data_IF_154257856323
#
_entry.id   IF_154257856323
#
_cell.length_a   1.000
_cell.length_b   1.000
_cell.length_c   1.000
_cell.angle_alpha   90.00
_cell.angle_beta   90.00
_cell.angle_gamma   90.00
#
_symmetry.space_group_name_H-M   'P 1'
#
loop_
_entity.id
_entity.type
_entity.pdbx_description
1 polymer ?
#
# COMPACT_ATOMS: atom_id res chain seq x y z
N UNK A 1 18.79 -1.62 3.93
CA UNK A 1 18.53 -2.08 2.26
C UNK A 1 17.19 -1.86 1.94
N UNK A 2 16.98 -1.28 0.20
CA UNK A 2 16.20 -0.93 -0.60
C UNK A 2 16.07 -2.57 -0.90
N UNK A 3 15.55 -3.44 -0.75
CA UNK A 3 15.57 -4.77 -1.57
C UNK A 3 14.94 -4.72 -2.61
N UNK A 4 15.19 -5.02 -3.56
CA UNK A 4 14.49 -4.67 -5.21
C UNK A 4 13.12 -5.29 -5.12
N UNK A 5 12.07 -4.99 -5.44
CA UNK A 5 10.42 -5.09 -5.62
C UNK A 5 10.78 -6.81 -5.78
N UNK A 6 9.85 -8.22 -5.16
CA UNK A 6 9.24 -9.00 -5.92
C UNK A 6 8.72 -8.92 -7.25
N UNK A 7 9.98 -10.38 -8.08
CA UNK A 7 9.44 -10.18 -9.52
C UNK A 7 8.07 -9.90 -9.89
N UNK A 8 6.93 -10.74 -9.30
CA UNK A 8 5.62 -10.70 -9.44
C UNK A 8 5.17 -9.56 -9.16
N UNK A 9 5.57 -8.90 -7.89
CA UNK A 9 4.59 -7.51 -7.65
C UNK A 9 5.25 -6.14 -8.38
N UNK A 10 6.54 -6.41 -9.02
CA UNK A 10 7.09 -5.21 -9.97
C UNK A 10 6.48 -5.19 -11.68
N UNK A 11 5.94 -6.75 -11.97
CA UNK A 11 5.66 -6.76 -13.18
C UNK A 11 3.92 -6.61 -12.95
N UNK A 12 3.20 -6.77 -11.70
CA UNK A 12 1.85 -6.79 -11.77
C UNK A 12 2.01 -5.06 -11.70
N UNK A 13 2.77 -4.39 -10.99
CA UNK A 13 2.75 -2.54 -11.13
C UNK A 13 2.88 -2.11 -12.27
N UNK A 14 3.61 -3.07 -13.09
CA UNK A 14 4.07 -2.33 -14.50
C UNK A 14 2.95 -2.74 -15.50
N UNK A 15 2.11 -3.60 -15.39
CA UNK A 15 1.24 -4.15 -16.16
C UNK A 15 0.13 -2.61 -16.00
N UNK A 16 0.07 -2.39 -14.26
CA UNK A 16 -0.83 -1.40 -14.32
C UNK A 16 -0.77 0.22 -14.74
N UNK A 17 0.79 0.11 -14.86
CA UNK A 17 0.99 1.61 -15.04
C UNK A 17 1.34 2.01 -16.77
N UNK A 18 1.18 0.64 -17.72
CA UNK A 18 0.96 0.54 -18.96
C UNK A 18 -0.83 0.75 -19.39
N UNK A 19 -1.23 -0.12 -18.72
CA UNK A 19 -2.93 0.58 -18.55
C UNK A 19 -3.84 1.83 -19.05
N UNK A 20 -4.55 1.90 -20.14
CA UNK A 20 -5.28 2.85 -20.75
C UNK A 20 -6.18 3.24 -19.41
N UNK A 21 -6.35 4.41 -19.01
CA UNK A 21 -7.59 4.36 -18.11
C UNK A 21 -8.12 5.61 -19.16
N UNK A 22 -9.64 5.08 -19.15
CA UNK A 22 -10.49 6.60 -19.67
C UNK A 22 -10.78 7.54 -18.73
N UNK A 23 -9.88 8.57 -18.37
CA UNK A 23 -9.64 9.06 -17.32
C UNK A 23 -11.12 10.02 -17.51
N UNK A 24 -11.53 10.89 -18.64
CA UNK A 24 -12.74 11.90 -18.73
C UNK A 24 -14.09 11.33 -18.63
N UNK A 25 -13.97 9.46 -18.88
CA UNK A 25 -15.29 8.93 -18.55
C UNK A 25 -15.28 8.53 -16.75
N UNK A 26 -14.20 8.85 -15.97
CA UNK A 26 -13.89 8.39 -14.37
C UNK A 26 -14.47 10.20 -14.28
N UNK A 27 -14.60 11.30 -14.79
CA UNK A 27 -14.80 12.35 -14.14
C UNK A 27 -16.46 12.42 -14.49
N UNK A 28 -16.59 12.28 -15.80
CA UNK A 28 -18.41 12.65 -16.21
C UNK A 28 -18.99 11.24 -15.27
N UNK A 29 -18.57 10.09 -15.21
CA UNK A 29 -19.49 9.59 -14.13
C UNK A 29 -19.38 9.91 -12.67
N UNK A 30 -18.54 10.82 -12.18
CA UNK A 30 -18.72 11.13 -10.85
C UNK A 30 -17.59 10.33 -9.88
N UNK A 31 -16.98 9.49 -10.64
CA UNK A 31 -16.03 8.93 -9.94
C UNK A 31 -14.88 9.21 -9.55
N UNK A 32 -14.22 10.22 -10.73
CA UNK A 32 -13.24 11.38 -10.03
C UNK A 32 -13.96 12.71 -9.94
N UNK A 33 -13.13 13.99 -9.51
CA UNK A 33 -13.06 15.51 -9.61
C UNK A 33 -12.07 15.72 -10.45
N UNK A 34 -12.24 16.93 -10.83
CA UNK A 34 -10.77 17.27 -11.86
C UNK A 34 -9.78 18.04 -11.42
N UNK A 35 -10.11 18.54 -10.19
CA UNK A 35 -8.97 18.59 -9.07
C UNK A 35 -8.10 17.46 -9.01
N UNK A 36 -8.94 16.26 -8.70
CA UNK A 36 -8.17 14.67 -8.34
C UNK A 36 -7.34 14.52 -9.27
N UNK A 37 -8.12 14.60 -10.96
CA UNK A 37 -7.68 14.45 -12.32
C UNK A 37 -6.53 15.50 -12.47
N UNK A 38 -6.70 16.05 -11.99
CA UNK A 38 -5.72 17.45 -12.31
C UNK A 38 -4.01 17.12 -11.80
N UNK A 39 -4.40 16.66 -10.24
CA UNK A 39 -3.00 16.16 -9.33
C UNK A 39 -2.48 15.03 -9.74
N UNK A 40 -3.60 14.56 -10.52
CA UNK A 40 -3.15 12.84 -10.97
C UNK A 40 -2.19 12.99 -11.98
N UNK A 41 -2.52 13.46 -12.86
CA UNK A 41 -2.02 14.12 -14.71
C UNK A 41 -0.92 14.73 -14.20
N UNK A 42 -0.51 15.67 -13.22
CA UNK A 42 0.58 16.40 -12.81
C UNK A 42 2.04 15.30 -12.45
N UNK A 43 1.85 14.29 -11.35
CA UNK A 43 2.80 13.32 -11.18
C UNK A 43 3.04 11.93 -12.14
N UNK A 44 1.76 11.77 -12.91
CA UNK A 44 1.36 10.65 -13.72
C UNK A 44 2.65 10.77 -14.86
N UNK A 45 3.32 9.63 -15.23
CA UNK A 45 4.56 9.40 -16.64
C UNK A 45 5.31 11.01 -16.54
N UNK A 46 5.52 11.58 -15.58
CA UNK A 46 6.36 12.21 -15.10
C UNK A 46 8.23 11.96 -14.44
N UNK A 47 9.40 12.44 -15.19
CA UNK A 47 10.37 11.97 -14.55
C UNK A 47 10.14 12.08 -12.66
N UNK A 48 11.43 10.73 -12.12
CA UNK A 48 11.50 10.97 -10.99
C UNK A 48 11.85 12.97 -10.52
N UNK A 49 12.52 13.66 -10.52
CA UNK A 49 12.84 14.84 -10.25
C UNK A 49 11.67 15.62 -10.19
N UNK A 50 11.11 15.52 -11.17
CA UNK A 50 10.09 16.46 -11.24
C UNK A 50 9.09 16.03 -10.70
N UNK A 51 8.37 14.78 -10.43
CA UNK A 51 7.63 14.53 -10.04
C UNK A 51 7.74 15.11 -8.26
N UNK A 52 9.33 14.49 -7.84
CA UNK A 52 9.34 14.74 -6.32
C UNK A 52 9.24 16.49 -6.46
N UNK A 53 9.75 17.66 -7.12
CA UNK A 53 9.51 18.80 -6.99
C UNK A 53 8.10 19.17 -7.08
N UNK A 54 7.31 18.60 -7.69
CA UNK A 54 5.52 18.97 -7.84
C UNK A 54 5.16 18.44 -6.29
N UNK A 55 5.57 17.19 -6.01
CA UNK A 55 4.64 16.34 -4.81
C UNK A 55 5.24 17.50 -3.46
N UNK A 56 6.67 18.19 -3.31
CA UNK A 56 7.30 18.37 -2.82
C UNK A 56 6.48 20.16 -2.05
N UNK A 57 6.52 20.77 -3.13
CA UNK A 57 5.36 21.85 -2.91
C UNK A 57 4.22 21.65 -2.90
N UNK A 58 3.62 20.82 -2.83
CA UNK A 58 1.70 20.99 -2.39
C UNK A 58 1.85 19.98 -1.72
N UNK A 59 2.71 19.01 -0.44
CA UNK A 59 2.74 18.12 0.27
C UNK A 59 1.38 18.00 0.87
N UNK A 60 0.38 18.80 0.96
CA UNK A 60 -0.86 18.83 1.50
C UNK A 60 -1.72 18.77 0.97
N UNK A 61 -2.22 19.29 -0.68
CA UNK A 61 -2.41 18.92 -1.72
C UNK A 61 -3.06 17.12 -1.77
N UNK A 62 -1.53 16.95 -2.02
CA UNK A 62 -1.44 15.43 -1.96
C UNK A 62 -1.57 14.27 -0.94
N UNK A 63 -1.78 14.61 0.56
CA UNK A 63 -2.04 14.29 1.30
C UNK A 63 -3.69 13.91 1.13
N UNK A 64 -4.80 15.55 1.34
CA UNK A 64 -5.72 15.53 0.77
C UNK A 64 -6.32 14.77 -0.41
N UNK A 65 -5.56 14.29 -1.62
CA UNK A 65 -5.61 13.54 -2.32
C UNK A 65 -6.05 12.19 -2.20
N UNK A 66 -5.22 11.56 -1.29
CA UNK A 66 -5.17 10.29 -0.95
C UNK A 66 -5.70 9.86 0.44
N UNK A 67 -6.08 10.97 1.45
CA UNK A 67 -6.02 10.53 2.29
C UNK A 67 -8.51 11.53 2.70
N UNK A 68 -8.05 12.54 2.09
CA UNK A 68 -9.33 13.33 2.21
C UNK A 68 -9.40 14.35 3.01
N UNK A 69 -10.07 15.21 3.17
CA UNK A 69 -10.25 16.33 4.52
C UNK A 69 -11.99 15.98 4.52
N UNK A 70 -12.14 17.35 5.80
CA UNK A 70 -13.45 17.45 6.31
C UNK A 70 -14.25 17.98 4.78
N UNK A 71 -15.43 16.96 4.16
CA UNK A 71 -16.03 17.57 2.98
C UNK A 71 -15.89 17.68 1.76
N UNK A 72 -14.30 16.70 1.46
CA UNK A 72 -13.81 16.17 0.18
C UNK A 72 -12.98 15.77 -0.09
N UNK A 73 -13.68 14.04 -0.40
CA UNK A 73 -13.53 12.72 -0.40
C UNK A 73 -11.94 12.43 -1.06
N UNK A 74 -11.48 11.55 -0.54
CA UNK A 74 -10.40 11.32 -1.38
C UNK A 74 -10.68 10.50 -2.63
N UNK A 75 -9.01 10.32 -3.54
CA UNK A 75 -9.27 10.17 -4.58
C UNK A 75 -9.81 8.08 -4.80
N UNK A 76 -9.53 7.43 -3.57
CA UNK A 76 -10.00 6.30 -3.53
C UNK A 76 -11.46 5.86 -2.88
N UNK A 77 -11.87 6.74 -2.04
CA UNK A 77 -13.60 7.13 -1.09
C UNK A 77 -14.25 7.47 -3.33
N UNK A 78 -14.11 8.62 -3.74
CA UNK A 78 -14.26 8.52 -5.31
C UNK A 78 -14.17 7.45 -6.54
N UNK A 79 -13.09 7.08 -6.20
CA UNK A 79 -13.14 5.94 -7.17
C UNK A 79 -13.39 4.58 -6.82
N UNK A 80 -13.97 4.22 -5.71
CA UNK A 80 -14.36 2.80 -5.01
C UNK A 80 -14.99 1.96 -6.18
N UNK A 81 -15.59 2.54 -6.67
CA UNK A 81 -16.41 1.41 -7.84
C UNK A 81 -16.27 1.06 -9.26
N UNK A 82 -14.33 1.60 -9.28
CA UNK A 82 -13.32 1.26 -10.64
C UNK A 82 -12.55 1.06 -10.29
N UNK A 83 -11.96 -0.28 -10.64
CA UNK A 83 -11.06 -0.93 -10.05
C UNK A 83 -9.74 -0.57 -10.73
N UNK A 84 -9.81 -0.48 -12.00
CA UNK A 84 -8.99 0.29 -13.11
C UNK A 84 -8.59 1.18 -12.57
N UNK A 85 -9.38 2.18 -12.00
CA UNK A 85 -8.64 3.58 -11.30
C UNK A 85 -8.11 3.62 -9.90
N UNK A 86 -8.70 1.99 -9.30
CA UNK A 86 -8.07 1.89 -8.19
C UNK A 86 -6.73 1.41 -7.89
N UNK A 87 -7.01 0.30 -8.53
CA UNK A 87 -5.29 -0.19 -8.62
C UNK A 87 -4.21 1.00 -9.45
N UNK A 88 -4.54 1.83 -10.29
CA UNK A 88 -3.43 2.91 -10.45
C UNK A 88 -3.20 3.75 -9.42
N UNK A 89 -4.28 4.44 -9.01
CA UNK A 89 -3.88 5.22 -8.01
C UNK A 89 -2.66 4.34 -6.73
N UNK A 90 -3.27 3.26 -6.28
CA UNK A 90 -2.75 2.48 -5.30
C UNK A 90 -1.12 2.25 -5.95
N UNK A 91 -0.94 2.34 -7.17
CA UNK A 91 0.38 2.15 -8.40
C UNK A 91 1.33 3.53 -8.05
N UNK A 92 0.36 4.36 -8.17
CA UNK A 92 0.67 5.83 -8.13
C UNK A 92 1.25 6.34 -6.76
N UNK A 93 0.87 5.66 -5.72
CA UNK A 93 0.99 6.21 -4.42
C UNK A 93 2.05 5.65 -4.06
N UNK A 94 2.18 4.15 -4.24
CA UNK A 94 3.43 3.52 -3.79
C UNK A 94 4.85 3.59 -4.74
N UNK A 95 4.57 4.98 -6.07
CA UNK A 95 5.92 5.22 -6.64
C UNK A 95 6.41 6.62 -5.91
N UNK A 96 5.39 7.57 -5.28
CA UNK A 96 5.14 8.43 -5.09
C UNK A 96 6.22 8.51 -3.16
N UNK A 97 5.64 7.33 -2.67
CA UNK A 97 6.25 6.90 -1.55
C UNK A 97 7.22 6.65 -1.42
N UNK A 98 8.14 6.02 -2.65
CA UNK A 98 9.57 5.57 -3.10
C UNK A 98 10.40 6.69 -3.23
N UNK A 99 9.47 8.06 -4.03
CA UNK A 99 10.45 8.87 -4.28
C UNK A 99 10.17 10.44 -3.23
N UNK A 100 9.16 10.74 -2.58
CA UNK A 100 9.06 11.41 -1.60
C UNK A 100 8.68 10.74 -0.15
N UNK A 101 9.91 10.84 0.81
CA UNK A 101 9.75 10.41 2.37
C UNK A 101 8.84 11.30 2.91
N UNK A 102 8.67 12.50 2.47
CA UNK A 102 7.97 13.39 3.06
C UNK A 102 6.37 13.15 2.86
N UNK A 103 5.80 12.80 2.23
CA UNK A 103 4.72 12.39 1.93
C UNK A 103 3.72 11.34 3.06
N UNK A 104 4.98 10.56 3.30
CA UNK A 104 4.52 9.85 4.29
C UNK A 104 4.12 10.37 5.43
N UNK A 105 5.19 10.82 5.79
CA UNK A 105 4.66 11.71 7.29
C UNK A 105 3.86 12.39 7.33
N UNK A 106 3.44 13.01 6.10
CA UNK A 106 2.46 14.29 5.83
C UNK A 106 0.89 13.18 6.14
N UNK A 107 0.55 12.17 5.46
CA UNK A 107 -0.06 11.63 5.27
C UNK A 107 -0.49 10.91 6.61
N UNK A 108 0.41 10.58 7.63
CA UNK A 108 0.02 9.45 8.95
C UNK A 108 -0.42 10.67 10.01
N UNK A 109 0.17 12.06 9.52
CA UNK A 109 -0.23 13.23 10.49
C UNK A 109 -1.90 13.44 10.22
N UNK A 110 -2.76 12.77 10.15
CA UNK A 110 -3.88 12.94 10.12
C UNK A 110 -4.85 11.70 10.94
N UNK A 111 -5.84 12.21 11.13
CA UNK A 111 -6.51 11.83 12.78
C UNK A 111 -6.81 10.43 12.22
N UNK A 112 -7.32 9.05 11.13
CA UNK A 112 -7.16 8.46 10.42
C UNK A 112 -6.62 8.25 9.21
N UNK A 113 -6.08 8.06 9.29
CA UNK A 113 -5.02 7.76 7.92
C UNK A 113 -4.90 6.60 6.99
N UNK A 114 -5.82 5.23 8.29
CA UNK A 114 -5.83 4.12 7.06
C UNK A 114 -7.29 4.20 7.24
N UNK A 115 -8.31 4.85 7.15
CA UNK A 115 -9.81 4.40 6.84
C UNK A 115 -10.33 3.89 5.36
N UNK A 116 -9.76 4.58 4.41
CA UNK A 116 -9.97 4.31 3.07
C UNK A 116 -9.26 2.92 2.28
N UNK A 117 -7.71 2.66 3.12
CA UNK A 117 -7.11 1.82 2.96
C UNK A 117 -7.46 0.15 3.21
N UNK A 118 -7.67 0.35 4.64
CA UNK A 118 -7.82 -0.76 5.54
C UNK A 118 -9.48 -2.17 4.81
N UNK A 119 -10.22 -0.70 4.39
CA UNK A 119 -11.82 -1.74 3.25
C UNK A 119 -11.17 -2.58 2.69
N UNK A 120 -10.01 -1.97 1.55
CA UNK A 120 -9.54 -2.48 0.21
C UNK A 120 -9.03 -3.93 0.42
N UNK A 121 -8.35 -3.99 1.44
CA UNK A 121 -7.66 -5.27 1.72
C UNK A 121 -9.07 -6.12 1.67
N UNK A 122 -9.11 -6.08 2.64
CA UNK A 122 -11.17 -7.31 2.78
C UNK A 122 -12.18 -7.08 1.53
N UNK A 123 -11.35 -6.47 0.20
CA UNK A 123 -12.48 -6.25 -1.35
C UNK A 123 -12.61 -7.73 -1.47
N UNK A 124 -11.47 -8.48 -1.51
CA UNK A 124 -11.32 -9.94 -1.91
C UNK A 124 -10.96 -10.93 -0.87
N UNK A 125 -11.77 -12.31 -1.14
CA UNK A 125 -11.01 -13.23 -0.60
C UNK A 125 -9.63 -14.09 -1.32
N UNK A 126 -10.17 -13.58 -2.33
CA UNK A 126 -9.19 -14.16 -3.92
C UNK A 126 -7.39 -13.66 -3.49
N UNK A 127 -6.50 -14.25 -2.60
CA UNK A 127 -5.41 -13.20 -2.27
C UNK A 127 -4.36 -13.29 -3.93
N UNK A 128 -4.91 -13.47 -4.99
CA UNK A 128 -4.02 -13.05 -6.05
C UNK A 128 -4.80 -11.90 -6.93
N UNK A 129 -5.86 -11.32 -6.20
CA UNK A 129 -6.68 -10.19 -6.53
C UNK A 129 -5.57 -8.71 -6.28
N UNK A 130 -5.02 -7.71 -7.06
CA UNK A 130 -4.55 -6.62 -7.48
C UNK A 130 -4.90 -6.10 -6.19
N UNK A 131 -6.35 -5.63 -5.95
CA UNK A 131 -6.55 -4.81 -5.23
C UNK A 131 -5.79 -4.89 -3.49
N UNK A 132 -6.17 -6.08 -2.82
CA UNK A 132 -5.65 -6.18 -2.00
C UNK A 132 -4.28 -6.04 -1.40
N UNK A 133 -3.46 -6.72 -2.65
CA UNK A 133 -1.92 -6.97 -2.95
C UNK A 133 -1.28 -5.14 -2.96
N UNK A 134 -1.90 -4.44 -3.82
CA UNK A 134 -1.65 -3.21 -4.01
C UNK A 134 -1.72 -2.32 -2.66
N UNK A 135 -2.48 -2.74 -2.09
CA UNK A 135 -2.97 -1.90 -0.99
C UNK A 135 -1.77 -2.31 0.28
N UNK A 136 -1.78 -3.44 0.21
CA UNK A 136 -0.63 -4.57 1.61
C UNK A 136 0.39 -3.57 1.43
N UNK A 137 1.15 -3.24 -0.12
CA UNK A 137 2.23 -2.98 -0.20
C UNK A 137 2.33 -1.48 -0.37
N UNK A 138 1.27 -0.32 -0.40
CA UNK A 138 0.89 0.89 0.17
C UNK A 138 0.98 0.65 1.59
N UNK A 139 0.49 0.38 2.39
CA UNK A 139 0.22 0.56 4.03
C UNK A 139 1.53 0.24 4.51
N UNK A 140 2.55 -0.89 4.04
CA UNK A 140 3.72 -1.40 4.01
C UNK A 140 4.76 0.34 3.92
N UNK A 141 4.54 0.46 3.11
CA UNK A 141 5.37 1.58 2.44
C UNK A 141 4.98 2.72 3.21
N UNK A 142 3.97 3.32 3.73
CA UNK A 142 3.50 4.48 4.54
C UNK A 142 3.92 4.12 5.63
N UNK A 143 3.62 2.75 6.69
CA UNK A 143 4.25 2.74 7.37
C UNK A 143 5.33 3.15 7.88
N UNK A 144 6.54 2.25 6.88
CA UNK A 144 8.08 2.22 7.11
C UNK A 144 8.52 3.17 6.97
N UNK A 145 8.19 3.97 6.11
CA UNK A 145 8.42 4.98 5.24
C UNK A 145 8.37 6.62 6.56
N UNK A 146 7.41 6.61 6.97
CA UNK A 146 6.68 7.32 8.12
C UNK A 146 7.16 6.89 9.56
N UNK A 147 7.54 5.19 9.78
CA UNK A 147 8.44 5.28 11.05
C UNK A 147 7.39 5.27 12.37
N UNK A 148 5.88 4.94 11.54
CA UNK A 148 4.86 5.38 12.90
C UNK A 148 4.46 4.38 13.58
N UNK A 149 4.38 4.88 15.03
CA UNK A 149 4.09 4.06 16.02
C UNK A 149 3.01 4.53 16.77
N UNK A 150 1.94 5.14 16.30
CA UNK A 150 0.80 5.97 16.51
C UNK A 150 -0.43 4.66 17.16
N UNK A 151 -1.20 5.08 17.98
CA UNK A 151 -2.02 3.91 18.73
C UNK A 151 -3.42 3.59 17.10
N UNK A 152 -3.06 4.34 16.12
CA UNK A 152 -3.97 4.25 14.80
C UNK A 152 -3.28 3.02 14.35
N UNK A 153 -1.96 3.32 14.21
CA UNK A 153 -1.19 2.02 13.21
C UNK A 153 -0.84 0.77 14.09
N UNK A 154 -0.12 0.86 15.27
CA UNK A 154 -0.13 -0.22 16.22
C UNK A 154 -1.37 -1.08 16.40
N UNK A 155 -2.53 -0.30 17.44
CA UNK A 155 -3.79 -1.11 17.60
C UNK A 155 -4.99 -1.25 16.51
N UNK A 156 -4.80 -0.68 15.32
CA UNK A 156 -5.73 -1.00 14.35
C UNK A 156 -4.92 -1.73 13.07
N UNK A 157 -4.44 -0.50 12.71
CA UNK A 157 -3.91 -1.15 10.76
C UNK A 157 -2.93 -2.01 11.16
N UNK A 158 -1.75 -2.13 11.71
CA UNK A 158 -0.81 -3.50 12.16
C UNK A 158 -1.61 -4.83 12.29
N UNK A 159 -2.33 -5.18 12.86
CA UNK A 159 -2.97 -6.02 12.94
C UNK A 159 -4.00 -6.71 11.95
N UNK A 160 -4.27 -5.82 10.92
CA UNK A 160 -5.26 -6.14 9.58
C UNK A 160 -4.10 -6.98 8.60
N UNK A 161 -3.14 -5.97 8.51
CA UNK A 161 -2.20 -5.86 8.23
C UNK A 161 -1.41 -7.45 7.91
N UNK A 162 -0.90 -7.54 9.14
CA UNK A 162 -0.25 -9.14 9.24
C UNK A 162 -0.64 -10.16 9.15
N UNK A 163 -2.37 -10.16 9.31
CA UNK A 163 -3.50 -11.05 9.17
C UNK A 163 -2.89 -11.23 7.25
N UNK A 164 -3.34 -10.35 6.84
CA UNK A 164 -3.21 -10.01 5.29
C UNK A 164 -2.13 -10.59 4.99
N UNK A 165 -1.05 -10.31 5.39
CA UNK A 165 0.14 -10.47 5.03
C UNK A 165 0.72 -12.66 5.14
N UNK A 166 0.21 -12.57 6.53
CA UNK A 166 -0.01 -14.39 6.81
C UNK A 166 -0.63 -15.49 6.03
N UNK A 167 -1.68 -14.67 5.10
CA UNK A 167 -2.51 -15.28 3.72
C UNK A 167 -1.42 -15.61 2.72
N UNK A 168 -0.48 -14.21 2.74
CA UNK A 168 0.34 -14.49 1.40
C UNK A 168 1.76 -15.48 1.74
N UNK A 169 2.02 -15.32 2.90
CA UNK A 169 2.98 -16.24 3.68
C UNK A 169 2.32 -17.90 3.72
N UNK A 170 1.23 -17.98 3.57
CA UNK A 170 0.95 -19.60 3.51
C UNK A 170 0.10 -20.33 2.16
N UNK A 171 -0.14 -19.40 0.74
CA UNK A 171 0.00 -19.94 -0.03
C UNK A 171 1.45 -20.66 -0.61
N UNK A 172 0.78 -21.39 -1.41
CA UNK A 172 1.93 -22.17 -2.71
C UNK A 172 3.02 -21.71 -3.57
N UNK A 173 2.31 -20.60 -3.88
CA UNK A 173 2.79 -19.64 -4.64
C UNK A 173 4.59 -18.63 -4.41
N UNK A 174 5.46 -18.91 -5.13
CA UNK A 174 6.72 -18.42 -3.96
C UNK A 174 6.99 -16.98 -4.14
N UNK A 175 6.19 -16.07 -5.49
CA UNK A 175 6.45 -14.84 -5.57
C UNK A 175 5.27 -14.29 -4.07
N UNK A 176 4.04 -14.57 -3.61
CA UNK A 176 3.04 -14.05 -3.08
C UNK A 176 4.10 -14.37 -1.60
N UNK A 177 4.58 -15.81 -1.59
CA UNK A 177 5.39 -15.68 -0.43
C UNK A 177 6.18 -14.79 0.07
N UNK A 178 7.57 -14.55 -1.17
CA UNK A 178 8.58 -13.53 -0.92
C UNK A 178 7.88 -12.30 -0.78
N UNK A 179 6.99 -11.84 -1.45
CA UNK A 179 6.58 -10.83 -0.94
C UNK A 179 5.49 -10.20 0.56
N UNK A 180 5.18 -11.09 0.83
CA UNK A 180 4.87 -11.52 1.97
C UNK A 180 5.87 -11.11 3.29
N UNK A 181 7.10 -12.24 3.05
CA UNK A 181 8.30 -11.95 3.61
C UNK A 181 8.84 -10.99 3.86
N UNK A 182 8.91 -10.05 2.78
CA UNK A 182 9.62 -9.08 2.28
C UNK A 182 9.13 -8.02 3.12
N UNK A 183 7.36 -7.56 2.88
CA UNK A 183 6.51 -6.92 3.65
C UNK A 183 6.68 -7.25 4.97
N UNK A 184 6.64 -7.98 5.70
CA UNK A 184 6.54 -8.03 7.24
C UNK A 184 8.36 -7.68 7.72
N UNK A 185 9.60 -8.29 7.25
CA UNK A 185 11.02 -7.34 7.60
C UNK A 185 10.53 -5.86 7.16
N UNK A 186 9.54 -5.10 6.23
CA UNK A 186 9.78 -3.77 6.29
C UNK A 186 8.89 -3.32 7.34
N UNK A 187 7.90 -4.21 8.24
CA UNK A 187 7.06 -3.43 9.10
C UNK A 187 7.71 -3.84 10.58
N UNK A 188 8.87 -4.21 10.93
CA UNK A 188 9.25 -4.51 11.95
C UNK A 188 10.72 -3.75 12.19
N UNK A 189 10.43 -2.39 12.09
CA UNK A 189 10.68 -1.04 11.90
C UNK A 189 11.01 -0.69 13.42
N UNK A 190 10.00 -0.59 14.30
CA UNK A 190 9.91 0.17 15.80
C UNK A 190 10.23 -1.22 17.12
N UNK A 191 9.89 -0.70 18.37
CA UNK A 191 9.68 -1.84 19.17
C UNK A 191 8.34 -2.10 19.42
N UNK A 192 7.42 -0.88 19.51
CA UNK A 192 5.87 -1.33 19.11
C UNK A 192 5.38 -2.22 18.04
N UNK A 193 5.95 -2.25 16.87
CA UNK A 193 5.98 -2.61 15.64
C UNK A 193 6.01 -4.48 16.14
N UNK A 194 7.37 -4.43 16.64
CA UNK A 194 8.03 -6.15 17.09
C UNK A 194 7.11 -6.10 17.72
N UNK A 195 6.67 -5.86 19.06
CA UNK A 195 5.72 -6.44 20.01
C UNK A 195 4.35 -6.66 19.59
N UNK A 196 3.54 -6.00 18.62
CA UNK A 196 1.89 -6.55 17.56
C UNK A 196 2.57 -7.97 16.75
N UNK A 197 3.95 -7.41 15.93
CA UNK A 197 4.21 -9.25 15.26
C UNK A 197 3.96 -10.16 15.96
N UNK A 198 4.84 -9.95 17.49
CA UNK A 198 5.37 -10.84 18.64
C UNK A 198 3.60 -11.38 19.29
N UNK A 199 2.86 -10.16 18.94
CA UNK A 199 1.58 -10.55 19.83
C UNK A 199 0.54 -11.46 19.38
N UNK A 200 0.77 -11.24 17.27
CA UNK A 200 0.07 -12.05 16.74
C UNK A 200 1.32 -13.58 16.07
N UNK A 201 1.96 -13.85 16.74
CA UNK A 201 2.76 -14.87 16.87
C UNK A 201 2.11 -16.18 15.93
N UNK A 202 1.01 -16.68 15.99
CA UNK A 202 -0.01 -17.93 15.77
C UNK A 202 0.08 -17.36 14.19
N UNK A 203 -0.33 -15.99 14.00
CA UNK A 203 -0.46 -16.04 12.19
C UNK A 203 0.74 -15.83 11.64
N UNK A 204 1.68 -14.62 12.51
CA UNK A 204 2.92 -13.61 11.76
C UNK A 204 4.25 -15.12 12.16
N UNK A 205 4.94 -15.52 13.08
CA UNK A 205 5.82 -16.02 13.16
C UNK A 205 5.45 -17.89 13.13
N UNK A 206 4.50 -17.97 13.13
CA UNK A 206 4.36 -19.83 12.94
C UNK A 206 4.37 -19.61 11.32
N UNK A 207 3.71 -18.65 10.46
CA UNK A 207 3.67 -19.20 8.82
C UNK A 207 5.10 -18.78 8.52
N UNK A 208 5.89 -18.05 9.26
CA UNK A 208 7.21 -18.34 8.80
C UNK A 208 8.22 -19.64 8.99
N UNK A 209 7.65 -19.94 10.03
CA UNK A 209 8.55 -21.81 10.36
C UNK A 209 8.12 -22.36 9.22
N UNK A 210 6.62 -22.58 9.05
CA UNK A 210 5.93 -23.16 7.93
C UNK A 210 6.29 -23.11 6.89
N UNK A 211 6.96 -21.91 6.52
CA UNK A 211 7.68 -22.06 5.11
C UNK A 211 8.88 -22.00 4.87
N UNK A 212 9.75 -22.12 6.05
CA UNK A 212 11.22 -23.04 6.14
C UNK A 212 11.36 -24.30 5.79
N UNK A 213 11.48 -24.92 4.73
CA UNK A 213 11.36 -26.20 4.41
C UNK A 213 11.80 -27.04 5.54
N UNK A 214 11.49 -28.57 5.49
CA UNK A 214 11.56 -29.58 5.96
C UNK A 214 12.82 -30.27 6.01
N UNK A 215 13.68 -29.25 5.51
CA UNK A 215 15.10 -29.94 5.14
C UNK A 215 15.80 -30.66 6.73
N UNK A 216 14.81 -30.41 7.47
CA UNK A 216 15.93 -30.87 8.95
C UNK A 216 15.35 -32.48 9.21
N UNK A 217 14.60 -33.00 8.29
CA UNK A 217 14.42 -34.54 8.46
C UNK A 217 15.39 -35.15 7.54
N UNK A 218 16.71 -35.10 7.63
CA UNK A 218 17.56 -36.18 7.51
C UNK A 218 18.47 -36.72 9.16
N UNK A 219 18.42 -37.73 9.48
CA UNK A 219 18.99 -38.30 10.53
C UNK A 219 18.78 -39.50 10.77
#
# INVERSE_FOLDING_TARGET
MLLDPPPYLASLQGNVRQRLIPWDGAVRAGSLTEDQLARIRAVDKVKRDVRIQIVEADLDGYRTLFVGEPGKKSVLESAAKRQDVVQNILVLLSDLLDCVPALSKAIIQTGDPYRHFLPLLAHSSNTEDPIPLLTSTVLVKLMAGSRDESPATVGKALPVIFSYLSSLTKISDAGLQDIGVQEYSSLLYGRATRQQFWKQRSETVISLIEILPSGGRRW
#
